data_IF_759270882776
#
_entry.id   IF_759270882776
#
_cell.length_a   1.000
_cell.length_b   1.000
_cell.length_c   1.000
_cell.angle_alpha   90.00
_cell.angle_beta   90.00
_cell.angle_gamma   90.00
#
_symmetry.space_group_name_H-M   'P 1'
#
loop_
_entity.id
_entity.type
_entity.pdbx_description
1 polymer ?
#
# COMPACT_ATOMS: atom_id res chain seq x y z
N UNK A 1 17.26 -25.26 3.69
CA UNK A 1 15.78 -24.82 3.36
C UNK A 1 14.68 -24.14 4.21
N UNK A 2 15.40 -22.97 4.17
CA UNK A 2 14.19 -22.10 5.01
C UNK A 2 12.84 -22.16 4.39
N UNK A 3 11.62 -22.58 4.77
CA UNK A 3 10.20 -22.35 4.32
C UNK A 3 10.20 -20.34 4.48
N UNK A 4 9.81 -20.23 3.54
CA UNK A 4 9.37 -18.37 4.03
C UNK A 4 8.54 -18.20 4.70
N UNK A 5 8.77 -17.58 5.72
CA UNK A 5 7.09 -17.49 6.38
C UNK A 5 5.98 -17.49 5.91
N UNK A 6 5.23 -17.81 4.88
CA UNK A 6 4.15 -18.27 3.80
C UNK A 6 3.47 -19.26 3.95
N UNK A 7 4.09 -20.51 4.68
CA UNK A 7 3.45 -21.16 4.93
C UNK A 7 2.94 -21.90 6.90
N UNK A 8 3.13 -20.92 7.77
CA UNK A 8 1.79 -21.11 8.61
C UNK A 8 0.54 -20.46 8.38
N UNK A 9 -0.34 -21.24 8.40
CA UNK A 9 -1.72 -21.34 7.78
C UNK A 9 -2.45 -20.67 6.87
N UNK A 10 -1.36 -20.30 5.67
CA UNK A 10 -2.31 -19.99 4.68
C UNK A 10 -2.69 -18.24 4.53
N UNK A 11 -2.33 -17.75 5.61
CA UNK A 11 -2.55 -15.79 6.10
C UNK A 11 -0.99 -15.55 5.92
N UNK A 12 -0.70 -14.72 5.09
CA UNK A 12 0.27 -13.15 4.89
C UNK A 12 0.41 -12.53 6.35
N UNK A 13 1.47 -13.12 6.91
CA UNK A 13 1.96 -11.49 7.76
C UNK A 13 2.74 -10.67 7.29
N UNK A 14 1.63 -9.37 6.88
CA UNK A 14 1.80 -8.21 6.66
C UNK A 14 3.72 -7.84 7.11
N UNK A 15 3.88 -8.02 8.01
CA UNK A 15 4.86 -7.11 9.24
C UNK A 15 5.98 -8.03 8.21
N UNK A 16 5.99 -9.18 7.70
CA UNK A 16 7.04 -9.99 6.91
C UNK A 16 7.78 -9.58 5.77
N UNK A 17 6.79 -8.37 5.32
CA UNK A 17 7.57 -7.95 4.11
C UNK A 17 7.82 -6.27 4.45
N UNK A 18 7.45 -5.76 5.63
CA UNK A 18 7.97 -4.41 6.06
C UNK A 18 9.55 -4.25 5.88
N UNK A 19 10.31 -3.89 4.90
CA UNK A 19 11.57 -3.69 5.42
C UNK A 19 12.36 -3.08 6.76
N UNK A 20 13.60 -3.68 7.51
CA UNK A 20 14.34 -3.59 8.62
C UNK A 20 14.16 -2.13 9.01
N UNK A 21 14.53 -1.00 7.58
CA UNK A 21 14.70 -0.04 7.82
C UNK A 21 13.55 1.35 7.94
N UNK A 22 12.39 0.38 8.25
CA UNK A 22 11.38 1.48 8.48
C UNK A 22 11.55 2.35 9.57
N UNK A 23 11.46 3.46 9.72
CA UNK A 23 11.08 4.14 10.73
C UNK A 23 10.35 4.06 12.01
N UNK A 24 9.51 4.22 10.98
CA UNK A 24 8.05 3.68 11.73
C UNK A 24 6.40 2.82 11.17
N UNK A 25 5.52 2.62 11.80
CA UNK A 25 4.48 1.83 11.16
C UNK A 25 3.29 2.66 11.57
N UNK A 26 2.51 2.58 10.70
CA UNK A 26 0.84 2.41 10.93
C UNK A 26 -0.25 1.53 10.50
N UNK A 27 -0.38 1.04 11.56
CA UNK A 27 -1.59 0.03 11.22
C UNK A 27 -2.82 0.24 11.58
N UNK A 28 -4.09 -0.34 11.09
CA UNK A 28 -5.22 -0.32 10.79
C UNK A 28 -5.70 -1.37 10.52
N UNK A 29 -7.00 -2.17 11.14
CA UNK A 29 -7.58 -3.11 10.59
C UNK A 29 -9.05 -2.62 10.51
N UNK A 30 -9.10 -1.44 10.15
CA UNK A 30 -10.48 -0.76 9.76
C UNK A 30 -10.13 0.59 8.98
N UNK A 31 -9.60 0.57 7.58
CA UNK A 31 -9.46 1.19 6.76
C UNK A 31 -10.65 2.41 6.20
N UNK A 32 -11.76 1.43 6.50
CA UNK A 32 -13.24 2.48 5.84
C UNK A 32 -12.93 3.08 7.05
N UNK A 33 -13.26 3.15 8.09
CA UNK A 33 -13.79 3.99 9.35
C UNK A 33 -12.45 4.81 9.57
N UNK A 34 -11.21 4.61 9.39
CA UNK A 34 -10.50 5.55 9.46
C UNK A 34 -10.41 6.37 8.49
N UNK A 35 -10.64 6.28 7.29
CA UNK A 35 -10.85 7.94 5.86
C UNK A 35 -11.68 8.34 6.38
N UNK A 36 -12.95 7.56 7.17
CA UNK A 36 -14.47 8.85 7.51
C UNK A 36 -13.96 9.21 8.69
N UNK A 37 -13.37 8.72 9.67
CA UNK A 37 -12.35 9.65 10.46
C UNK A 37 -12.01 11.00 10.30
N UNK A 38 -10.77 10.72 9.58
CA UNK A 38 -9.90 11.44 8.90
C UNK A 38 -10.94 12.97 7.98
N UNK A 39 -12.21 12.49 6.64
CA UNK A 39 -12.82 13.46 6.17
C UNK A 39 -14.14 14.07 7.49
N UNK A 40 -14.27 13.45 8.82
CA UNK A 40 -15.27 14.33 9.79
C UNK A 40 -14.22 15.40 10.27
N UNK A 41 -12.58 14.98 10.73
CA UNK A 41 -11.94 15.94 11.02
C UNK A 41 -11.60 17.08 10.44
N UNK A 42 -11.52 16.85 8.82
CA UNK A 42 -10.93 18.13 7.88
C UNK A 42 -12.24 18.85 7.78
N UNK A 43 -13.64 19.15 8.00
CA UNK A 43 -14.71 19.48 8.14
C UNK A 43 -14.93 20.30 8.88
N UNK A 44 -14.03 20.54 10.07
CA UNK A 44 -14.37 21.05 11.32
C UNK A 44 -12.75 21.91 11.64
N UNK A 45 -11.73 22.22 10.72
CA UNK A 45 -10.79 23.18 10.99
C UNK A 45 -10.50 23.43 9.58
N UNK A 46 -10.79 25.27 9.58
CA UNK A 46 -10.25 26.23 9.11
C UNK A 46 -8.96 25.77 7.80
N UNK A 47 -9.12 25.03 6.90
CA UNK A 47 -8.08 24.75 5.82
C UNK A 47 -6.36 24.34 5.89
N UNK A 48 -6.11 24.12 7.04
CA UNK A 48 -4.41 23.70 7.59
C UNK A 48 -5.29 22.20 7.77
N UNK A 49 -4.85 21.34 6.64
CA UNK A 49 -4.26 19.95 7.14
C UNK A 49 -3.62 19.72 7.72
N UNK A 50 -2.82 18.89 8.81
CA UNK A 50 -2.03 18.47 8.97
C UNK A 50 -1.40 17.53 7.61
N UNK A 51 -0.23 18.02 7.46
CA UNK A 51 0.10 16.93 6.16
C UNK A 51 0.32 15.40 6.06
N UNK A 52 -1.20 15.19 5.49
CA UNK A 52 -1.29 13.82 5.80
C UNK A 52 -0.48 13.33 4.19
N UNK A 53 0.06 12.20 4.40
CA UNK A 53 0.92 11.64 3.43
C UNK A 53 0.28 11.43 2.06
N UNK A 54 0.72 11.65 1.27
CA UNK A 54 0.08 11.27 -0.11
C UNK A 54 -0.53 10.16 0.02
N UNK A 55 0.19 8.75 0.69
CA UNK A 55 -0.62 7.87 0.14
C UNK A 55 -1.95 7.48 0.73
N UNK A 56 -1.78 8.51 2.11
CA UNK A 56 -3.08 8.60 2.46
C UNK A 56 -4.26 9.02 2.01
N UNK A 57 -4.13 10.35 1.26
CA UNK A 57 -4.42 11.26 0.18
C UNK A 57 -5.34 10.12 -0.79
N UNK A 58 -3.83 9.48 -1.38
CA UNK A 58 -4.36 8.49 -2.61
C UNK A 58 -5.81 7.52 -2.32
N UNK A 59 -5.48 6.95 -1.01
CA UNK A 59 -6.34 6.06 -0.73
C UNK A 59 -7.38 6.71 -0.40
N UNK A 60 -7.50 7.97 0.54
CA UNK A 60 -9.25 8.37 0.93
C UNK A 60 -9.37 9.04 -0.62
N UNK A 61 -8.87 9.36 -1.43
CA UNK A 61 -9.58 9.86 -2.77
C UNK A 61 -10.07 8.80 -3.39
N UNK A 62 -9.69 7.50 -3.18
CA UNK A 62 -10.25 6.52 -4.32
C UNK A 62 -11.26 5.86 -2.98
N UNK A 63 -11.10 5.97 -1.64
CA UNK A 63 -12.38 5.51 -1.67
C UNK A 63 -13.86 6.33 -1.24
N UNK A 64 -13.45 7.63 -1.57
CA UNK A 64 -14.35 8.50 -1.91
C UNK A 64 -15.01 8.44 -3.26
N UNK A 65 -14.16 7.53 -4.09
CA UNK A 65 -14.72 7.83 -5.69
C UNK A 65 -15.62 6.42 -5.61
N UNK A 66 -15.39 5.34 -4.48
CA UNK A 66 -16.58 4.36 -4.87
C UNK A 66 -17.90 4.55 -4.32
N UNK A 67 -18.43 4.36 -4.81
CA UNK A 67 -20.23 4.52 -4.63
C UNK A 67 -20.48 3.51 -3.18
N UNK A 68 -21.54 4.09 -2.26
CA UNK A 68 -21.63 3.61 -1.15
C UNK A 68 -21.74 2.03 -1.69
N UNK A 69 -22.61 1.27 -2.29
CA UNK A 69 -22.56 0.00 -2.50
C UNK A 69 -21.12 -0.75 -2.93
N UNK A 70 -20.09 -0.25 -3.33
CA UNK A 70 -18.64 -0.89 -3.64
C UNK A 70 -17.71 -0.16 -1.97
N UNK A 71 -18.04 0.84 -1.34
CA UNK A 71 -17.45 0.66 -0.08
C UNK A 71 -17.62 0.03 0.96
N UNK A 72 -18.78 -1.19 0.63
CA UNK A 72 -19.21 -2.17 1.64
C UNK A 72 -18.64 -3.58 0.83
N UNK A 73 -18.14 -3.27 -0.32
CA UNK A 73 -17.66 -4.60 -0.91
C UNK A 73 -16.28 -4.75 -1.23
N UNK A 74 -15.46 -4.09 0.02
CA UNK A 74 -14.05 -4.17 0.44
C UNK A 74 -14.30 -5.49 1.38
N UNK A 75 -13.11 -6.22 0.95
CA UNK A 75 -13.28 -7.21 1.84
C UNK A 75 -12.51 -7.16 3.28
N UNK A 76 -12.81 -7.97 4.71
CA UNK A 76 -11.80 -7.64 5.76
C UNK A 76 -10.81 -7.90 5.44
N UNK A 77 -9.69 -8.47 4.51
CA UNK A 77 -8.29 -8.42 4.32
C UNK A 77 -8.16 -7.00 3.26
N UNK A 78 -8.75 -6.26 3.22
CA UNK A 78 -8.56 -5.17 2.75
C UNK A 78 -8.69 -3.96 2.89
N UNK A 79 -9.43 -4.14 4.33
CA UNK A 79 -9.53 -3.55 5.63
C UNK A 79 -7.78 -3.42 6.56
N UNK A 80 -7.11 -4.24 6.39
CA UNK A 80 -5.87 -4.77 7.19
C UNK A 80 -4.79 -4.21 6.21
N UNK A 81 -4.75 -2.50 6.90
CA UNK A 81 -3.85 -2.03 6.19
C UNK A 81 -2.17 -1.65 7.08
N UNK A 82 -1.45 -1.67 6.53
CA UNK A 82 -0.31 -1.50 7.11
C UNK A 82 0.70 -0.61 6.16
N UNK A 83 0.85 0.81 6.82
CA UNK A 83 1.67 1.85 5.99
C UNK A 83 3.22 2.08 7.12
N UNK A 84 4.36 1.61 6.10
CA UNK A 84 5.47 1.76 6.65
C UNK A 84 6.29 3.22 6.31
N UNK A 85 6.92 3.79 7.15
CA UNK A 85 7.50 4.88 7.08
C UNK A 85 9.11 4.58 6.59
N UNK A 86 9.90 5.49 5.75
CA UNK A 86 10.76 5.10 5.51
C UNK A 86 11.81 6.61 5.05
N UNK A 87 12.86 6.72 5.34
CA UNK A 87 13.66 7.85 5.53
C UNK A 87 13.23 9.11 4.55
N UNK A 88 13.62 10.08 3.76
CA UNK A 88 13.43 11.20 2.89
C UNK A 88 12.93 12.79 3.90
N UNK A 89 13.05 13.43 3.31
CA UNK A 89 12.48 14.93 3.39
C UNK A 89 11.18 15.42 3.93
N UNK A 90 10.90 15.02 5.19
CA UNK A 90 9.22 15.06 5.72
C UNK A 90 8.78 13.91 5.86
N UNK A 91 9.10 12.91 5.59
CA UNK A 91 8.82 11.56 5.87
C UNK A 91 8.00 10.76 5.01
N UNK A 92 8.16 11.54 3.79
CA UNK A 92 7.68 11.40 2.39
C UNK A 92 7.66 9.77 2.08
N UNK A 93 8.88 9.18 2.39
CA UNK A 93 9.18 7.97 1.82
C UNK A 93 8.35 6.68 2.08
N UNK A 94 6.51 6.41 1.44
CA UNK A 94 6.02 5.12 1.90
C UNK A 94 5.65 4.08 1.78
N UNK A 95 5.60 3.19 1.98
CA UNK A 95 4.88 2.11 1.38
C UNK A 95 3.25 1.66 1.92
N UNK A 96 2.53 1.34 1.30
CA UNK A 96 1.11 0.80 1.85
C UNK A 96 0.97 -0.60 1.64
N UNK A 97 0.55 -2.04 2.27
CA UNK A 97 0.36 -3.10 2.28
C UNK A 97 -1.13 -3.22 3.13
N UNK A 98 -1.79 -3.88 2.11
CA UNK A 98 -2.55 -4.84 2.34
C UNK A 98 -2.99 -6.18 1.63
N UNK A 99 -3.42 -7.25 2.73
CA UNK A 99 -3.82 -8.61 2.24
C UNK A 99 -5.04 -8.32 0.89
N UNK A 100 -5.17 -9.28 0.38
CA UNK A 100 -5.89 -9.39 -0.72
C UNK A 100 -6.72 -10.67 -0.74
N UNK A 101 -8.00 -11.09 -0.97
CA UNK A 101 -8.93 -12.03 -1.48
C UNK A 101 -8.68 -12.32 -2.13
N UNK A 102 -9.41 -13.80 -2.64
CA UNK A 102 -9.21 -13.96 -4.14
C UNK A 102 -10.78 -12.73 -5.07
N UNK A 103 -11.10 -12.46 -4.36
CA UNK A 103 -12.26 -11.88 -4.61
C UNK A 103 -11.68 -10.59 -5.15
N UNK A 104 -10.90 -9.47 -4.41
CA UNK A 104 -10.34 -8.40 -4.73
C UNK A 104 -9.43 -8.27 -5.59
N UNK A 105 -8.92 -9.05 -6.46
CA UNK A 105 -8.44 -8.91 -8.24
C UNK A 105 -8.85 -7.76 -8.70
N UNK A 106 -10.32 -7.74 -8.83
CA UNK A 106 -11.20 -7.40 -10.05
C UNK A 106 -11.20 -5.89 -9.64
N UNK A 107 -11.42 -5.53 -7.96
CA UNK A 107 -11.58 -4.51 -7.21
C UNK A 107 -9.97 -3.74 -7.69
N UNK A 108 -9.11 -4.48 -6.96
CA UNK A 108 -7.15 -3.70 -7.26
C UNK A 108 -7.99 -2.98 -8.61
N UNK A 109 -8.05 -3.75 -9.53
CA UNK A 109 -7.30 -3.40 -11.63
C UNK A 109 -8.22 -2.24 -11.65
N UNK A 110 -9.37 -2.06 -11.29
CA UNK A 110 -10.37 -0.81 -11.17
C UNK A 110 -9.61 0.11 -10.24
N UNK A 111 -9.18 0.01 -9.35
CA UNK A 111 -8.90 0.84 -8.53
C UNK A 111 -7.61 1.69 -9.00
N UNK A 112 -6.63 0.61 -9.35
CA UNK A 112 -5.59 1.15 -9.91
C UNK A 112 -5.78 1.61 -11.37
N UNK A 113 -6.75 0.88 -11.97
CA UNK A 113 -6.95 1.68 -13.46
C UNK A 113 -7.62 3.14 -13.49
N UNK A 114 -8.04 3.23 -12.14
CA UNK A 114 -8.64 4.76 -12.04
C UNK A 114 -7.44 5.98 -12.26
N UNK A 115 -6.55 5.51 -11.85
CA UNK A 115 -5.39 6.60 -11.74
C UNK A 115 -4.77 6.27 -12.45
N UNK A 116 -4.34 5.68 -13.89
CA UNK A 116 -4.28 5.46 -15.21
C UNK A 116 -4.67 6.56 -16.08
N UNK A 117 -3.48 7.67 -16.36
CA UNK A 117 -3.98 8.98 -17.39
C UNK A 117 -4.48 8.09 -18.48
N UNK A 118 -5.28 8.00 -19.27
CA UNK A 118 -5.32 7.45 -20.49
C UNK A 118 -4.14 7.62 -21.72
N UNK A 119 -3.19 8.60 -21.08
CA UNK A 119 -2.31 9.23 -22.25
C UNK A 119 -1.17 8.69 -21.50
N UNK A 120 -1.13 7.84 -20.63
CA UNK A 120 0.13 7.03 -20.24
C UNK A 120 0.05 5.46 -20.05
N UNK A 121 0.47 4.28 -20.97
CA UNK A 121 0.23 3.29 -20.53
C UNK A 121 0.92 2.77 -19.66
N UNK A 122 0.19 2.24 -18.71
CA UNK A 122 1.11 1.23 -17.70
C UNK A 122 2.12 0.51 -17.99
N UNK A 123 3.59 0.62 -17.12
CA UNK A 123 4.56 0.04 -17.77
C UNK A 123 4.39 -0.87 -16.92
N UNK A 124 5.95 -2.57 -17.18
CA UNK A 124 5.97 -2.99 -16.22
C UNK A 124 7.83 -3.76 -15.84
N UNK A 125 8.26 -3.10 -14.92
CA UNK A 125 9.85 -3.25 -14.58
C UNK A 125 9.85 -5.14 -13.66
N UNK A 126 10.76 -5.34 -14.17
CA UNK A 126 10.94 -6.67 -13.79
C UNK A 126 12.22 -6.20 -12.40
N UNK A 127 11.91 -6.98 -11.08
CA UNK A 127 12.87 -7.11 -10.69
C UNK A 127 13.55 -8.37 -9.63
N UNK A 128 14.68 -9.07 -9.84
CA UNK A 128 14.65 -10.33 -9.69
C UNK A 128 13.36 -11.62 -9.47
N UNK A 129 12.87 -11.26 -10.83
CA UNK A 129 11.78 -12.10 -11.56
C UNK A 129 10.29 -11.31 -11.21
N UNK A 130 10.64 -10.69 -10.15
CA UNK A 130 8.99 -9.85 -9.53
C UNK A 130 8.58 -8.71 -11.25
N UNK A 131 7.38 -8.64 -10.78
CA UNK A 131 6.90 -7.52 -11.46
C UNK A 131 6.36 -6.42 -11.09
N UNK A 132 6.72 -5.20 -11.33
CA UNK A 132 6.54 -4.23 -10.87
C UNK A 132 6.15 -3.12 -11.79
N UNK A 133 4.55 -2.63 -11.49
CA UNK A 133 3.74 -2.38 -12.30
C UNK A 133 3.65 -0.84 -11.81
N UNK A 134 4.66 0.08 -13.16
CA UNK A 134 4.51 1.28 -13.02
C UNK A 134 2.92 2.20 -13.78
N UNK A 135 3.00 3.15 -12.58
CA UNK A 135 1.18 3.68 -13.37
C UNK A 135 1.65 5.17 -13.19
N UNK A 136 1.85 5.92 -14.58
CA UNK A 136 2.36 7.21 -14.63
C UNK A 136 1.18 7.79 -14.28
N UNK A 137 1.29 9.52 -13.41
CA UNK A 137 0.19 9.76 -12.59
C UNK A 137 0.30 11.37 -13.58
N UNK A 138 -0.92 11.93 -13.54
CA UNK A 138 -1.32 13.35 -14.14
C UNK A 138 -0.28 14.43 -13.66
N UNK A 139 0.48 14.24 -12.38
CA UNK A 139 1.63 15.31 -11.74
C UNK A 139 2.85 15.06 -12.43
N UNK A 140 3.06 14.37 -12.93
CA UNK A 140 4.17 13.80 -13.53
C UNK A 140 5.32 12.69 -12.76
N UNK A 141 4.52 12.45 -11.30
CA UNK A 141 4.75 11.53 -10.40
C UNK A 141 4.46 9.45 -10.75
N UNK A 142 4.54 8.70 -10.93
CA UNK A 142 4.06 7.46 -10.75
C UNK A 142 3.66 6.89 -9.43
N UNK A 143 3.12 5.67 -9.52
CA UNK A 143 2.58 5.02 -8.46
C UNK A 143 3.55 3.52 -8.88
N UNK A 144 4.16 2.99 -8.00
CA UNK A 144 4.46 1.53 -8.20
C UNK A 144 3.51 0.75 -7.55
N UNK A 145 3.89 -0.34 -8.03
CA UNK A 145 2.63 -1.31 -7.60
C UNK A 145 3.28 -2.88 -7.56
N UNK A 146 3.42 -3.40 -6.92
CA UNK A 146 3.73 -4.89 -6.45
C UNK A 146 2.46 -5.64 -5.85
N UNK A 147 1.45 -6.67 -6.76
CA UNK A 147 0.75 -6.97 -6.68
C UNK A 147 0.73 -8.54 -6.81
N UNK A 148 0.41 -9.20 -6.16
CA UNK A 148 0.75 -11.06 -6.05
C UNK A 148 -0.85 -11.40 -5.52
N UNK A 149 -0.98 -12.60 -5.78
CA UNK A 149 -2.28 -13.44 -5.14
C UNK A 149 -2.72 -13.24 -3.76
N UNK A 150 -2.10 -12.32 -2.93
CA UNK A 150 -2.28 -13.00 -1.76
C UNK A 150 -2.15 -11.33 -0.84
N UNK A 151 -1.41 -10.22 -1.51
CA UNK A 151 -1.51 -9.30 -1.15
C UNK A 151 -0.80 -7.77 -2.10
N UNK A 152 -1.24 -6.65 -1.94
CA UNK A 152 -0.90 -5.51 -2.34
C UNK A 152 0.21 -4.55 -1.97
N UNK A 153 1.06 -4.44 -2.59
CA UNK A 153 2.20 -3.15 -2.02
C UNK A 153 2.34 -1.95 -2.89
N UNK A 154 1.61 -0.92 -2.64
CA UNK A 154 2.09 0.20 -3.17
C UNK A 154 2.93 1.34 -2.32
N UNK A 155 4.08 2.13 -3.54
CA UNK A 155 4.61 3.51 -2.97
C UNK A 155 4.78 4.03 -4.37
N UNK A 156 4.96 5.67 -4.38
CA UNK A 156 5.41 6.26 -4.87
C UNK A 156 6.72 6.54 -5.33
N UNK A 157 7.93 5.53 -4.17
CA UNK A 157 8.84 5.83 -4.62
C UNK A 157 9.21 3.96 -4.82
N UNK A 158 9.68 3.89 -6.62
CA UNK A 158 10.00 2.39 -6.92
C UNK A 158 11.24 1.37 -6.22
N UNK A 159 11.82 1.86 -5.83
CA UNK A 159 13.32 1.97 -4.66
C UNK A 159 12.56 1.12 -3.62
N UNK A 160 11.29 1.44 -2.88
CA UNK A 160 11.40 0.98 -1.74
C UNK A 160 9.97 -0.71 -1.88
N UNK A 161 9.86 -0.60 -3.37
CA UNK A 161 9.02 -1.56 -3.74
C UNK A 161 10.24 -2.62 -4.02
N UNK A 162 10.92 -2.38 -4.46
CA UNK A 162 12.54 -3.36 -5.05
C UNK A 162 13.25 -3.52 -3.12
N UNK A 163 12.70 -3.18 -2.02
CA UNK A 163 13.23 -3.48 -0.79
C UNK A 163 12.35 -4.35 0.03
N UNK A 164 11.17 -4.18 -0.59
CA UNK A 164 10.09 -5.14 -0.24
C UNK A 164 10.03 -6.25 -0.73
N UNK A 165 10.88 -6.48 -1.94
CA UNK A 165 10.68 -7.21 -3.14
C UNK A 165 11.78 -8.46 -2.55
N UNK A 166 13.14 -7.83 -2.34
CA UNK A 166 14.11 -7.98 -0.94
C UNK A 166 13.79 -8.53 0.14
N UNK A 167 12.98 -7.71 1.10
CA UNK A 167 12.89 -8.19 2.43
C UNK A 167 12.29 -9.69 2.47
N UNK A 168 11.23 -9.95 1.38
CA UNK A 168 10.40 -10.73 0.97
C UNK A 168 11.36 -11.67 0.67
N UNK A 169 12.12 -12.16 0.10
CA UNK A 169 13.15 -12.74 -0.46
C UNK A 169 14.30 -13.51 0.07
N UNK A 170 14.81 -12.51 1.40
CA UNK A 170 16.00 -12.67 2.26
C UNK A 170 15.34 -13.43 3.78
N UNK A 171 13.89 -12.74 3.82
CA UNK A 171 13.12 -13.29 5.17
C UNK A 171 13.67 -12.31 6.24
N UNK A 172 14.42 -11.10 6.12
CA UNK A 172 14.90 -10.21 6.87
C UNK A 172 13.87 -9.22 7.01
N UNK A 173 13.40 -8.91 7.86
CA UNK A 173 11.98 -8.08 7.87
C UNK A 173 12.00 -6.93 9.52
N UNK A 174 11.37 -5.93 9.50
CA UNK A 174 11.15 -5.13 10.27
C UNK A 174 11.29 -5.73 11.96
N UNK A 175 10.24 -7.30 12.12
CA UNK A 175 10.35 -7.89 12.92
C UNK A 175 12.01 -8.47 13.69
N UNK A 176 12.47 -8.82 12.69
CA UNK A 176 13.94 -8.85 13.35
C UNK A 176 15.03 -7.99 14.33
N UNK A 177 14.17 -6.49 14.19
CA UNK A 177 14.96 -5.68 14.34
C UNK A 177 14.95 -5.74 16.14
N UNK A 178 16.01 -5.09 16.81
CA UNK A 178 15.61 -5.07 18.29
C UNK A 178 14.86 -4.14 18.61
N UNK A 179 13.78 -4.09 19.37
CA UNK A 179 12.96 -2.57 19.73
C UNK A 179 11.90 -2.65 19.29
N UNK A 180 11.34 -3.57 17.67
CA UNK A 180 10.03 -3.61 17.17
C UNK A 180 8.97 -4.45 18.04
#
# INVERSE_FOLDING_TARGET
FRLTAIEKGGKVDLYTLVPADATAVFETDDMTGFIEGLNGMSSTRNGVQPGVSPLFELVRANYASLDGETAHGLSEEMNKVIISFHGGENGGEQVLYCLLSQADRNLVNRFVGKYVSGQYPPKTALYRGHKIRIYPLTDGNFLAVYLTSRFLVISYQKHLIESVIDTEISGHNLLDEKGF
#
